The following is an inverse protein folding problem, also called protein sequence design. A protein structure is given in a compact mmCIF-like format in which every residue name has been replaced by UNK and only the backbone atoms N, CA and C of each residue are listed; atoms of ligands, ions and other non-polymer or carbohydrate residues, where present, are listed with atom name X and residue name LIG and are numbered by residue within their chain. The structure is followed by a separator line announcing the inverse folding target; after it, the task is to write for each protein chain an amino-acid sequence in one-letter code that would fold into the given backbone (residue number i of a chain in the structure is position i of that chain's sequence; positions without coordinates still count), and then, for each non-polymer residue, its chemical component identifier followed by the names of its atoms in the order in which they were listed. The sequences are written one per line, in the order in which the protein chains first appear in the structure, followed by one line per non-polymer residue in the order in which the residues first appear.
data_IF_158188352066
#
_entry.id   IF_158188352066
#
_cell.length_a   1.000
_cell.length_b   1.000
_cell.length_c   1.000
_cell.angle_alpha   90.00
_cell.angle_beta   90.00
_cell.angle_gamma   90.00
#
_symmetry.space_group_name_H-M   'P 1'
#
loop_
_entity.id
_entity.type
_entity.pdbx_description
1 polymer ?
#
# COMPACT_ATOMS: atom_id res chain seq x y z
N UNK A 1 -31.29 31.20 -43.24
CA UNK A 1 -30.72 30.28 -42.80
C UNK A 1 -29.39 30.71 -41.73
N UNK A 2 -30.01 30.60 -40.20
CA UNK A 2 -28.91 30.19 -39.30
C UNK A 2 -28.04 29.21 -38.93
N UNK A 3 -26.67 29.22 -38.87
CA UNK A 3 -26.09 28.19 -38.74
C UNK A 3 -25.74 28.50 -36.84
N UNK A 4 -26.35 27.45 -35.93
CA UNK A 4 -25.46 28.11 -34.64
C UNK A 4 -24.47 26.95 -35.08
N UNK A 5 -23.47 27.92 -34.20
CA UNK A 5 -22.14 26.97 -33.94
C UNK A 5 -22.46 25.76 -32.62
N UNK A 6 -21.91 24.38 -32.33
CA UNK A 6 -22.44 23.21 -32.23
C UNK A 6 -20.86 23.95 -30.87
N UNK A 7 -21.02 24.21 -30.31
CA UNK A 7 -19.96 24.19 -28.95
C UNK A 7 -19.86 22.77 -28.38
N UNK A 8 -18.68 22.33 -28.79
CA UNK A 8 -18.58 20.89 -28.10
C UNK A 8 -17.71 21.47 -26.97
N UNK A 9 -18.56 21.26 -25.78
CA UNK A 9 -18.35 21.29 -24.52
C UNK A 9 -16.90 19.56 -24.48
N UNK A 10 -15.90 20.04 -24.03
CA UNK A 10 -14.93 19.11 -23.63
C UNK A 10 -14.64 19.11 -22.39
N UNK A 11 -16.04 18.01 -21.60
CA UNK A 11 -15.44 17.73 -20.21
C UNK A 11 -14.52 16.99 -20.34
N UNK A 12 -13.54 17.73 -20.05
CA UNK A 12 -11.75 17.50 -19.41
C UNK A 12 -12.45 16.55 -17.77
N UNK A 13 -12.23 14.80 -18.36
CA UNK A 13 -12.19 14.00 -17.39
C UNK A 13 -10.71 14.34 -16.31
N UNK A 14 -10.96 14.96 -15.38
CA UNK A 14 -10.31 15.17 -14.26
C UNK A 14 -9.84 14.13 -13.42
N UNK A 15 -8.64 13.48 -13.57
CA UNK A 15 -8.19 12.68 -13.19
C UNK A 15 -8.25 12.70 -11.66
N UNK A 16 -9.53 12.21 -10.87
CA UNK A 16 -9.86 12.34 -9.55
C UNK A 16 -8.89 11.57 -8.76
N UNK A 17 -8.20 12.30 -7.67
CA UNK A 17 -7.21 11.09 -7.14
C UNK A 17 -7.86 10.29 -5.94
N UNK A 18 -7.64 9.12 -6.42
CA UNK A 18 -7.71 7.96 -6.07
C UNK A 18 -7.93 7.58 -4.31
N UNK A 19 -8.78 8.08 -3.49
CA UNK A 19 -8.92 7.85 -2.05
C UNK A 19 -9.09 6.52 -1.64
N UNK A 20 -8.11 5.65 -1.87
CA UNK A 20 -7.65 4.16 -1.42
C UNK A 20 -6.70 3.45 -1.65
N UNK A 21 -6.38 2.43 -0.56
CA UNK A 21 -5.11 1.98 -0.31
C UNK A 21 -4.69 1.62 -1.60
N UNK A 22 -5.64 0.87 -2.61
CA UNK A 22 -5.62 -0.17 -3.69
C UNK A 22 -4.58 0.74 -4.79
N UNK A 23 -3.68 0.05 -5.51
CA UNK A 23 -2.50 0.53 -6.41
C UNK A 23 -1.46 0.07 -6.00
N UNK A 24 -0.48 0.59 -6.37
CA UNK A 24 0.92 0.38 -6.32
C UNK A 24 1.60 1.60 -5.54
N UNK A 25 2.65 1.02 -4.84
CA UNK A 25 3.46 2.37 -3.64
C UNK A 25 4.98 1.53 -3.86
N UNK A 26 5.41 2.72 -3.52
CA UNK A 26 7.13 2.51 -2.88
C UNK A 26 6.69 2.94 -1.66
N UNK A 27 7.50 1.65 -0.52
CA UNK A 27 7.98 2.03 1.22
C UNK A 27 9.60 2.62 0.91
N UNK A 28 9.65 3.55 1.68
CA UNK A 28 10.81 4.35 1.69
C UNK A 28 11.52 4.37 3.12
N UNK A 29 12.47 4.45 2.73
CA UNK A 29 13.47 4.29 4.20
C UNK A 29 13.50 6.09 5.02
N UNK A 30 12.98 5.41 6.45
CA UNK A 30 12.38 6.63 6.98
C UNK A 30 13.87 8.04 7.33
N UNK A 31 14.96 7.51 7.34
CA UNK A 31 15.65 8.01 7.21
C UNK A 31 16.64 8.68 6.06
N UNK A 32 16.82 8.04 4.88
CA UNK A 32 17.69 8.36 3.23
C UNK A 32 16.73 8.93 2.49
N UNK A 33 15.17 8.39 2.72
CA UNK A 33 13.98 8.61 1.83
C UNK A 33 14.20 7.38 0.44
N UNK A 34 15.01 6.55 0.76
CA UNK A 34 15.55 5.62 -0.48
C UNK A 34 14.37 4.42 -0.35
N UNK A 35 13.65 4.04 -1.72
CA UNK A 35 12.88 3.45 -1.43
C UNK A 35 13.18 2.02 -1.47
N UNK A 36 12.45 1.68 -0.64
CA UNK A 36 12.97 0.26 -0.22
C UNK A 36 12.21 -1.39 -1.14
N UNK A 37 10.93 -1.17 -1.34
CA UNK A 37 9.91 -2.25 -1.86
C UNK A 37 9.53 -1.34 -2.63
N UNK A 38 8.66 -2.30 -3.68
CA UNK A 38 7.43 -1.87 -4.25
C UNK A 38 6.51 -2.60 -4.01
N UNK A 39 5.69 -2.06 -3.19
CA UNK A 39 4.02 -2.88 -3.03
C UNK A 39 3.38 -3.27 -3.66
N UNK A 40 2.13 -4.22 -3.98
CA UNK A 40 0.42 -3.98 -4.58
C UNK A 40 -0.18 -4.40 -3.54
N UNK A 41 -0.87 -3.09 -3.47
CA UNK A 41 -2.42 -3.49 -2.99
C UNK A 41 -3.56 -3.51 -3.55
N UNK A 42 -4.61 -4.77 -3.50
CA UNK A 42 -5.54 -5.51 -4.00
C UNK A 42 -6.68 -5.64 -3.26
N UNK A 43 -7.89 -5.55 -3.62
CA UNK A 43 -8.96 -5.69 -2.72
C UNK A 43 -9.73 -6.88 -3.52
N UNK A 44 -10.62 -7.91 -2.59
CA UNK A 44 -11.73 -8.89 -3.11
C UNK A 44 -12.12 -8.97 -2.06
N UNK A 45 -13.70 -8.87 -2.20
CA UNK A 45 -14.64 -9.23 -1.10
C UNK A 45 -14.34 -8.54 -0.21
N UNK A 46 -14.43 -6.89 -0.22
CA UNK A 46 -14.28 -5.55 0.74
C UNK A 46 -12.71 -6.01 1.34
N UNK A 47 -11.70 -6.89 1.69
CA UNK A 47 -10.64 -7.23 1.98
C UNK A 47 -9.92 -6.50 1.45
N UNK A 48 -8.40 -5.96 2.06
CA UNK A 48 -7.26 -5.57 1.55
C UNK A 48 -6.43 -7.01 1.06
N UNK A 49 -5.41 -7.13 0.32
CA UNK A 49 -4.39 -7.80 0.45
C UNK A 49 -3.28 -7.06 -0.24
N UNK A 50 -1.86 -7.11 0.35
CA UNK A 50 -0.97 -5.99 -0.08
C UNK A 50 0.32 -7.23 -0.28
N UNK A 51 1.03 -7.66 -1.47
CA UNK A 51 2.13 -7.91 -1.79
C UNK A 51 3.59 -7.19 -1.95
N UNK A 52 4.46 -7.56 -2.16
CA UNK A 52 6.03 -7.15 -2.39
C UNK A 52 5.77 -7.54 -3.86
N UNK A 53 6.08 -6.34 -4.47
CA UNK A 53 6.38 -6.91 -6.07
C UNK A 53 7.88 -6.92 -6.36
N UNK A 54 8.78 -5.66 -6.35
CA UNK A 54 10.06 -5.91 -6.18
C UNK A 54 10.94 -5.25 -4.63
N UNK A 55 12.17 -5.60 -4.93
CA UNK A 55 12.69 -5.38 -4.11
C UNK A 55 13.89 -4.00 -4.28
N UNK A 56 14.00 -2.90 -3.85
CA UNK A 56 14.46 -1.98 -4.73
C UNK A 56 15.96 -1.31 -4.39
N UNK A 57 16.13 -1.78 -3.00
CA UNK A 57 17.81 -1.29 -2.05
C UNK A 57 19.01 -1.96 -3.35
N UNK A 58 19.48 -1.63 -3.69
CA UNK A 58 20.80 -2.06 -4.46
C UNK A 58 21.64 -3.30 -4.06
N UNK A 59 21.40 -3.71 -2.67
CA UNK A 59 21.88 -4.41 -1.67
C UNK A 59 21.39 -5.84 -1.53
N UNK A 60 20.06 -5.42 -2.17
CA UNK A 60 18.69 -6.70 -1.67
C UNK A 60 19.01 -7.64 -2.48
N UNK A 61 18.96 -9.17 -2.11
CA UNK A 61 19.20 -10.00 -3.06
C UNK A 61 17.58 -10.33 -3.66
N UNK A 62 17.85 -10.85 -4.81
CA UNK A 62 16.01 -11.29 -5.53
C UNK A 62 15.45 -12.05 -4.96
N UNK A 63 16.37 -13.05 -4.04
CA UNK A 63 16.56 -14.65 -4.16
C UNK A 63 16.02 -14.63 -2.32
N UNK A 64 15.74 -13.61 -1.93
CA UNK A 64 15.51 -13.46 -0.46
C UNK A 64 14.10 -14.26 0.23
N UNK A 65 14.67 -14.56 1.06
CA UNK A 65 13.67 -15.52 2.03
C UNK A 65 12.67 -14.63 3.23
N UNK A 66 11.84 -15.43 3.55
CA UNK A 66 11.24 -14.73 5.19
C UNK A 66 11.66 -15.87 6.18
N UNK A 67 13.18 -15.24 6.13
CA UNK A 67 13.88 -16.05 7.76
C UNK A 67 12.91 -16.58 8.46
N UNK A 68 12.86 -15.20 9.08
CA UNK A 68 11.81 -14.30 10.42
C UNK A 68 10.47 -14.92 10.50
N UNK A 69 9.74 -15.30 9.29
CA UNK A 69 8.46 -15.64 9.50
C UNK A 69 8.13 -16.96 9.86
N UNK A 70 6.80 -16.90 11.11
CA UNK A 70 6.88 -17.90 11.81
C UNK A 70 5.39 -18.54 11.43
N UNK A 71 4.77 -18.13 10.49
CA UNK A 71 3.59 -18.84 9.97
C UNK A 71 3.67 -19.13 8.53
N UNK A 72 2.70 -19.59 8.16
CA UNK A 72 2.75 -20.11 6.57
C UNK A 72 3.87 -19.73 5.38
N UNK A 73 4.36 -18.21 5.91
CA UNK A 73 5.13 -17.41 5.13
C UNK A 73 6.53 -17.83 5.50
N UNK A 74 6.81 -18.64 6.67
CA UNK A 74 8.13 -19.23 6.84
C UNK A 74 9.27 -19.53 5.42
N UNK A 75 10.37 -18.97 5.38
CA UNK A 75 11.17 -19.18 4.38
C UNK A 75 10.30 -19.08 2.93
N UNK A 76 9.44 -18.45 3.05
CA UNK A 76 8.81 -18.01 1.26
C UNK A 76 9.90 -17.04 0.60
N UNK A 77 9.46 -16.96 -0.79
CA UNK A 77 10.21 -15.54 -1.05
C UNK A 77 10.00 -13.93 -0.29
N UNK A 78 10.49 -13.43 -0.39
CA UNK A 78 10.47 -12.15 -0.47
C UNK A 78 9.83 -11.01 -1.41
N UNK A 79 10.11 -11.86 -2.96
CA UNK A 79 9.22 -10.92 -4.05
C UNK A 79 7.64 -12.36 -4.01
N UNK A 80 6.88 -11.45 -3.83
CA UNK A 80 5.51 -12.06 -4.30
C UNK A 80 5.39 -12.46 -2.39
N UNK A 81 5.93 -11.87 -1.78
CA UNK A 81 5.41 -12.15 -0.11
C UNK A 81 3.86 -11.26 0.43
N UNK A 82 3.02 -12.18 0.63
CA UNK A 82 1.53 -11.22 1.13
C UNK A 82 2.03 -10.74 2.72
N UNK A 83 2.06 -9.16 2.55
CA UNK A 83 2.31 -8.67 4.03
C UNK A 83 1.43 -8.35 4.23
N UNK A 84 0.14 -8.00 4.01
CA UNK A 84 -1.02 -7.37 4.84
C UNK A 84 -2.17 -7.94 3.75
N UNK A 85 -3.13 -7.99 5.32
CA UNK A 85 -4.09 -9.29 5.30
C UNK A 85 -5.91 -8.74 5.80
N UNK A 86 -6.06 -8.87 5.65
CA UNK A 86 -7.69 -8.58 6.10
C UNK A 86 -8.20 -7.33 6.61
N UNK A 87 -7.29 -6.18 6.36
CA UNK A 87 -7.55 -4.76 6.45
C UNK A 87 -9.12 -4.37 5.53
N UNK A 88 -9.80 -3.54 5.97
CA UNK A 88 -11.61 -3.60 5.63
C UNK A 88 -11.58 -1.66 5.83
N UNK A 89 -12.49 -1.46 5.12
CA UNK A 89 -12.94 -0.16 5.14
C UNK A 89 -13.59 0.73 6.29
N UNK A 90 -13.37 1.38 6.82
CA UNK A 90 -14.07 1.75 8.45
C UNK A 90 -15.60 2.50 7.87
N UNK A 91 -16.95 2.21 8.52
CA UNK A 91 -17.62 2.84 7.60
C UNK A 91 -17.53 4.38 7.94
N UNK A 92 -17.89 5.00 6.80
CA UNK A 92 -17.72 6.57 6.93
C UNK A 92 -16.64 7.30 6.82
N UNK A 93 -15.22 6.66 6.28
CA UNK A 93 -14.09 7.32 6.51
C UNK A 93 -13.09 6.75 5.75
N UNK A 94 -12.29 7.01 5.00
CA UNK A 94 -11.22 6.98 4.18
C UNK A 94 -10.15 6.45 4.73
N UNK A 95 -10.64 5.36 5.95
CA UNK A 95 -9.55 4.87 6.89
C UNK A 95 -9.63 3.00 6.40
N UNK A 96 -8.81 2.29 6.48
CA UNK A 96 -8.57 0.49 6.24
C UNK A 96 -8.39 0.24 7.56
N UNK A 97 -9.00 -0.39 8.30
CA UNK A 97 -8.27 -1.26 9.51
C UNK A 97 -9.15 -2.47 9.67
N UNK A 98 -8.29 -2.89 10.91
CA UNK A 98 -8.95 -4.34 11.07
C UNK A 98 -7.80 -5.56 10.49
N UNK A 99 -7.36 -5.15 9.79
CA UNK A 99 -6.43 -6.04 9.43
C UNK A 99 -4.57 -6.42 9.85
N UNK A 100 -3.90 -7.44 9.43
CA UNK A 100 -2.63 -7.33 9.99
C UNK A 100 -1.54 -7.21 8.42
N UNK A 101 -0.87 -6.72 9.31
CA UNK A 101 0.97 -6.19 8.20
C UNK A 101 2.20 -6.53 9.15
N UNK A 102 2.14 -7.47 8.13
CA UNK A 102 3.96 -8.53 8.53
C UNK A 102 5.17 -7.44 8.38
N UNK A 103 6.08 -7.37 9.01
CA UNK A 103 7.82 -6.64 8.99
C UNK A 103 8.60 -8.15 8.14
N UNK A 104 8.33 -7.99 7.36
CA UNK A 104 9.79 -9.36 6.67
C UNK A 104 10.96 -9.36 7.26
N UNK A 105 11.74 -8.19 7.87
CA UNK A 105 13.01 -8.33 8.25
C UNK A 105 13.02 -8.70 9.56
N UNK A 106 11.77 -8.58 10.30
CA UNK A 106 11.60 -9.09 12.03
C UNK A 106 11.12 -10.29 11.79
N UNK A 107 10.01 -10.52 11.01
CA UNK A 107 8.91 -11.56 11.47
C UNK A 107 7.92 -10.86 12.10
N UNK A 108 8.37 -10.07 12.68
CA UNK A 108 6.51 -9.66 13.91
C UNK A 108 5.69 -9.20 12.41
N UNK A 109 4.47 -9.77 13.42
CA UNK A 109 3.07 -8.85 12.75
C UNK A 109 2.55 -8.04 13.78
N UNK A 110 1.72 -6.72 12.67
CA UNK A 110 1.16 -5.79 13.68
C UNK A 110 -0.35 -5.10 13.49
N UNK A 111 -0.75 -4.97 13.82
CA UNK A 111 -2.04 -4.38 13.93
C UNK A 111 -2.60 -3.38 13.11
N UNK A 112 -2.80 -3.40 11.83
CA UNK A 112 -2.88 -2.00 10.22
C UNK A 112 -3.64 -1.31 10.29
N UNK A 113 -3.30 -0.40 10.01
CA UNK A 113 -4.43 0.92 9.73
C UNK A 113 -3.72 1.64 8.42
N UNK A 114 -4.11 1.60 7.20
CA UNK A 114 -4.62 2.78 6.19
C UNK A 114 -4.70 3.49 6.20
N UNK A 115 -4.50 5.02 5.49
CA UNK A 115 -5.32 6.44 5.43
C UNK A 115 -4.53 6.91 4.26
N UNK A 116 -5.18 6.60 3.29
CA UNK A 116 -4.77 7.61 2.00
C UNK A 116 -4.83 8.80 2.38
N UNK A 117 -3.78 9.61 2.14
CA UNK A 117 -3.37 11.21 2.16
C UNK A 117 -3.00 11.57 0.88
N UNK A 118 -2.74 13.32 0.90
CA UNK A 118 -2.45 14.21 0.15
C UNK A 118 -3.07 13.74 -1.64
N UNK A 119 -4.83 13.80 -1.28
CA UNK A 119 -5.56 13.20 -2.55
C UNK A 119 -5.56 11.56 -3.16
N UNK A 120 -4.98 10.66 -1.96
CA UNK A 120 -4.54 9.48 -2.29
C UNK A 120 -2.72 9.17 -3.03
N UNK A 121 -2.27 10.93 -3.44
CA UNK A 121 -0.69 10.38 -3.13
C UNK A 121 0.01 9.31 -2.65
N UNK A 122 -0.28 9.70 -1.39
CA UNK A 122 0.58 9.07 -0.69
C UNK A 122 -0.24 8.05 0.85
N UNK A 123 0.26 7.20 0.95
CA UNK A 123 -0.45 6.41 2.10
C UNK A 123 0.09 6.08 3.15
N UNK A 124 -0.12 6.46 4.42
CA UNK A 124 0.19 6.32 6.06
C UNK A 124 0.01 4.88 6.19
N UNK A 125 0.75 4.14 6.68
CA UNK A 125 0.94 2.91 7.03
C UNK A 125 1.36 3.02 8.62
N UNK A 126 0.14 2.65 9.24
CA UNK A 126 0.32 2.38 10.96
C UNK A 126 0.30 0.93 11.12
N UNK A 127 1.47 0.38 11.53
CA UNK A 127 1.40 -0.96 12.27
C UNK A 127 1.44 -0.80 13.99
N UNK A 128 0.52 -1.65 14.44
CA UNK A 128 0.44 -1.52 15.91
C UNK A 128 0.54 -2.63 16.82
N UNK A 129 1.45 -2.62 18.22
CA UNK A 129 1.23 -3.82 18.84
C UNK A 129 1.07 -2.99 20.38
N UNK A 130 -0.10 -3.57 21.00
CA UNK A 130 -0.15 -2.91 21.98
C UNK A 130 -0.66 -1.50 22.02
N UNK A 131 -0.23 -0.71 23.09
CA UNK A 131 0.27 0.75 23.38
C UNK A 131 1.24 1.65 22.21
N UNK A 132 1.88 0.64 21.89
CA UNK A 132 2.87 1.15 20.69
C UNK A 132 2.44 1.09 19.70
N UNK A 133 2.95 2.08 18.32
CA UNK A 133 2.81 2.41 17.34
C UNK A 133 3.19 3.19 16.23
N UNK A 134 4.19 2.31 15.40
CA UNK A 134 4.54 3.10 13.96
C UNK A 134 4.19 3.32 12.91
N UNK A 135 4.25 4.89 12.28
CA UNK A 135 3.51 5.23 11.19
C UNK A 135 4.75 5.53 9.94
N UNK A 136 4.56 4.70 8.59
CA UNK A 136 4.92 5.00 7.33
C UNK A 136 4.51 5.79 6.71
N UNK A 137 5.00 6.40 5.69
CA UNK A 137 4.63 6.97 4.77
C UNK A 137 4.83 6.03 3.07
N UNK A 138 4.02 5.36 2.57
CA UNK A 138 4.09 5.18 1.21
C UNK A 138 4.03 6.32 0.09
N UNK A 139 4.66 5.59 -0.97
CA UNK A 139 4.17 6.80 -2.28
C UNK A 139 4.05 6.25 -3.18
N UNK A 140 2.14 6.43 -3.17
CA UNK A 140 1.85 5.62 -4.79
C UNK A 140 2.57 6.11 -6.09
N UNK A 141 2.73 4.96 -6.79
CA UNK A 141 3.25 4.39 -8.04
C UNK A 141 2.53 4.80 -9.61
N UNK A 142 2.63 5.06 -10.59
CA UNK A 142 1.48 4.42 -11.54
C UNK A 142 1.28 3.85 -11.98
#
# INVERSE_FOLDING_TARGET
MRLLPLTLLLCGLAAQAQMTPVGRWHSVDDKTGEAKAQMQISEQAGQLSGRIEKLLRKEADPQARCAECSDDRKDQPMVGLEIIRGARKAEGKDVWEGGKILDPESGKVYTLRLTPVEGGARLEVRGSIGPFWRTQTWVRQP
#
